data_IF_254316477112
#
_entry.id   IF_254316477112
#
_cell.length_a   1.000
_cell.length_b   1.000
_cell.length_c   1.000
_cell.angle_alpha   90.00
_cell.angle_beta   90.00
_cell.angle_gamma   90.00
#
_symmetry.space_group_name_H-M   'P 1'
#
loop_
_entity.id
_entity.type
_entity.pdbx_description
1 polymer ?
#
# COMPACT_ATOMS: atom_id res chain seq x y z
N UNK A 1 34.62 -27.08 10.69
CA UNK A 1 33.09 -27.61 10.18
C UNK A 1 32.23 -26.99 11.33
N UNK A 2 30.65 -26.28 10.88
CA UNK A 2 30.03 -25.71 11.89
C UNK A 2 28.76 -27.06 11.50
N UNK A 3 28.17 -27.43 12.44
CA UNK A 3 27.20 -28.79 12.52
C UNK A 3 25.67 -28.20 11.95
N UNK A 4 25.25 -28.86 10.84
CA UNK A 4 23.97 -28.66 10.15
C UNK A 4 23.06 -29.84 11.21
N UNK A 5 22.48 -29.28 12.17
CA UNK A 5 21.17 -29.55 12.81
C UNK A 5 20.14 -28.94 12.37
N UNK A 6 19.49 -29.13 11.06
CA UNK A 6 18.21 -29.18 10.51
C UNK A 6 17.50 -30.24 10.61
N UNK A 7 16.31 -30.07 11.92
CA UNK A 7 15.45 -31.05 12.46
C UNK A 7 14.23 -30.53 11.35
N UNK A 8 13.12 -31.62 10.97
CA UNK A 8 12.16 -31.69 10.36
C UNK A 8 11.00 -30.62 10.61
N UNK A 9 10.98 -29.63 11.79
CA UNK A 9 9.91 -28.93 11.78
C UNK A 9 9.52 -27.59 11.16
N UNK A 10 10.15 -26.71 10.45
CA UNK A 10 9.77 -25.43 9.91
C UNK A 10 10.54 -25.12 8.52
N UNK A 11 9.49 -25.66 7.41
CA UNK A 11 9.28 -25.70 6.19
C UNK A 11 8.02 -24.19 5.91
N UNK A 12 8.19 -23.88 6.78
CA UNK A 12 7.26 -22.26 6.99
C UNK A 12 8.14 -21.70 5.47
N UNK A 13 7.67 -20.53 4.64
CA UNK A 13 8.59 -19.79 3.49
C UNK A 13 10.08 -19.67 3.80
N UNK A 14 10.57 -20.30 3.13
CA UNK A 14 12.09 -20.06 3.34
C UNK A 14 12.90 -19.07 3.61
N UNK A 15 11.82 -17.77 3.11
CA UNK A 15 11.92 -16.04 3.66
C UNK A 15 11.85 -15.99 5.09
N UNK A 16 10.93 -16.32 5.52
CA UNK A 16 10.50 -15.73 6.61
C UNK A 16 11.33 -16.11 7.84
N UNK A 17 12.47 -17.75 7.56
CA UNK A 17 13.13 -18.04 8.48
C UNK A 17 14.66 -17.07 8.58
N UNK A 18 14.66 -16.69 6.98
CA UNK A 18 16.28 -15.86 6.48
C UNK A 18 15.58 -14.64 7.13
N UNK A 19 14.57 -14.08 6.90
CA UNK A 19 14.34 -12.53 7.38
C UNK A 19 14.39 -12.36 8.97
N UNK A 20 14.20 -13.68 9.47
CA UNK A 20 13.99 -13.95 11.43
C UNK A 20 16.01 -13.94 11.62
N UNK A 21 16.25 -14.76 10.59
CA UNK A 21 17.87 -14.87 10.95
C UNK A 21 18.43 -12.93 10.87
N UNK A 22 18.32 -12.60 9.60
CA UNK A 22 19.01 -11.36 9.42
C UNK A 22 18.20 -10.19 10.52
N UNK A 23 17.12 -10.25 11.28
CA UNK A 23 16.93 -9.54 11.89
C UNK A 23 17.30 -9.86 12.79
N UNK A 24 18.16 -11.13 13.10
CA UNK A 24 18.41 -11.20 14.95
C UNK A 24 20.06 -11.25 14.65
N UNK A 25 20.54 -11.01 13.49
CA UNK A 25 21.74 -10.55 13.26
C UNK A 25 21.99 -9.17 13.55
N UNK A 26 20.83 -8.05 12.55
CA UNK A 26 20.73 -6.90 13.15
C UNK A 26 21.08 -6.27 14.17
N UNK A 27 20.04 -7.06 15.27
CA UNK A 27 19.92 -6.71 16.16
C UNK A 27 21.36 -6.86 17.10
N UNK A 28 22.15 -7.27 16.98
CA UNK A 28 23.57 -7.95 17.37
C UNK A 28 24.50 -7.02 17.25
N UNK A 29 24.78 -6.04 16.35
CA UNK A 29 25.71 -5.09 15.51
C UNK A 29 25.22 -4.08 15.09
N UNK A 30 25.29 -2.94 15.84
CA UNK A 30 25.08 -1.43 15.30
C UNK A 30 26.70 -1.22 14.13
N UNK A 31 26.69 -2.16 13.33
CA UNK A 31 27.83 -1.56 12.06
C UNK A 31 27.99 -0.13 11.72
N UNK A 32 28.78 0.21 11.86
CA UNK A 32 29.39 1.39 10.87
C UNK A 32 29.95 1.22 9.46
N UNK A 33 29.25 2.13 8.89
CA UNK A 33 29.74 1.61 7.24
C UNK A 33 30.84 1.10 6.78
N UNK A 34 31.86 1.39 7.57
CA UNK A 34 33.18 0.88 7.29
C UNK A 34 33.59 -0.56 7.80
N UNK A 35 33.23 -0.84 8.32
CA UNK A 35 33.31 -2.29 9.05
C UNK A 35 32.47 -3.41 8.09
N UNK A 36 31.72 -2.58 7.22
CA UNK A 36 30.72 -3.52 6.08
C UNK A 36 31.75 -3.42 4.67
N UNK A 37 32.45 -2.13 4.47
CA UNK A 37 33.27 -2.38 3.67
C UNK A 37 34.34 -3.46 3.47
N UNK A 38 35.48 -3.40 4.88
CA UNK A 38 36.13 -4.31 5.26
C UNK A 38 36.50 -5.59 5.19
N UNK A 39 34.91 -6.05 5.75
CA UNK A 39 34.94 -7.25 6.23
C UNK A 39 34.14 -8.37 5.43
N UNK A 40 33.50 -7.71 4.34
CA UNK A 40 31.94 -8.19 3.88
C UNK A 40 31.95 -8.17 2.19
N UNK A 41 33.45 -7.75 1.29
CA UNK A 41 32.92 -8.42 0.19
C UNK A 41 32.84 -9.25 -0.03
N UNK A 42 32.93 -10.24 0.46
CA UNK A 42 32.54 -11.98 0.27
C UNK A 42 31.80 -12.76 0.61
N UNK A 43 31.44 -11.85 2.16
CA UNK A 43 29.94 -12.38 2.58
C UNK A 43 28.39 -11.48 2.55
N UNK A 44 28.97 -9.96 2.00
CA UNK A 44 27.48 -9.26 1.42
C UNK A 44 27.69 -9.51 0.35
N UNK A 45 28.80 -9.72 -0.87
CA UNK A 45 28.12 -10.43 -2.10
C UNK A 45 27.58 -11.30 -2.15
N UNK A 46 28.17 -12.66 -1.03
CA UNK A 46 27.69 -13.91 -0.70
C UNK A 46 26.25 -13.59 -0.18
N UNK A 47 25.59 -12.93 0.31
CA UNK A 47 24.62 -12.48 1.12
C UNK A 47 23.94 -11.93 -0.02
N UNK A 48 24.05 -10.99 -0.59
CA UNK A 48 23.29 -10.15 -2.04
C UNK A 48 23.47 -11.39 -2.93
N UNK A 49 23.96 -11.62 -3.10
CA UNK A 49 23.91 -12.76 -4.22
C UNK A 49 23.44 -14.46 -3.74
N UNK A 50 23.21 -14.68 -2.40
CA UNK A 50 22.10 -15.51 -1.69
C UNK A 50 20.33 -15.03 -1.86
N UNK A 51 20.42 -13.97 -1.68
CA UNK A 51 19.24 -12.95 -1.23
C UNK A 51 18.67 -12.38 -2.77
N UNK A 52 19.43 -12.35 -3.90
CA UNK A 52 19.57 -12.45 -5.31
C UNK A 52 19.11 -13.83 -5.51
N UNK A 53 19.76 -14.88 -5.57
CA UNK A 53 19.56 -15.94 -5.99
C UNK A 53 18.26 -17.02 -5.09
N UNK A 54 17.64 -16.38 -4.22
CA UNK A 54 16.58 -16.54 -3.76
C UNK A 54 15.28 -16.09 -4.44
N UNK A 55 15.66 -14.62 -4.12
CA UNK A 55 14.63 -13.96 -4.94
C UNK A 55 14.40 -14.77 -6.67
N UNK A 56 15.65 -15.32 -7.07
CA UNK A 56 15.59 -16.16 -8.29
C UNK A 56 14.64 -17.34 -8.37
N UNK A 57 14.40 -17.98 -7.20
CA UNK A 57 13.74 -18.61 -6.66
C UNK A 57 12.23 -18.34 -6.27
N UNK A 58 12.07 -17.43 -6.40
CA UNK A 58 10.87 -16.52 -6.41
C UNK A 58 9.90 -17.16 -7.83
N UNK A 59 9.05 -17.93 -8.05
CA UNK A 59 8.59 -18.47 -8.93
C UNK A 59 9.07 -18.49 -10.02
N UNK A 60 9.61 -19.63 -11.03
CA UNK A 60 10.58 -19.77 -11.71
C UNK A 60 9.51 -19.50 -13.41
N UNK A 61 8.31 -18.83 -13.25
CA UNK A 61 7.57 -18.30 -14.07
C UNK A 61 8.05 -16.65 -14.45
N UNK A 62 7.98 -16.18 -13.39
CA UNK A 62 8.48 -14.14 -13.33
C UNK A 62 9.78 -14.14 -12.90
N UNK A 63 10.84 -14.63 -13.38
CA UNK A 63 12.51 -13.72 -13.29
C UNK A 63 12.17 -12.74 -13.29
N UNK A 64 12.87 -11.84 -12.24
CA UNK A 64 13.56 -10.76 -12.51
C UNK A 64 14.00 -9.79 -13.57
N UNK A 65 15.39 -10.26 -13.57
CA UNK A 65 16.16 -9.87 -14.69
C UNK A 65 15.94 -10.68 -16.43
N UNK A 66 14.80 -11.52 -16.25
CA UNK A 66 13.97 -11.63 -18.07
C UNK A 66 12.95 -10.94 -18.23
N UNK A 67 13.00 -10.31 -16.83
CA UNK A 67 11.34 -9.62 -17.22
C UNK A 67 11.54 -8.06 -18.12
N UNK A 68 12.70 -7.39 -18.20
CA UNK A 68 12.93 -6.87 -19.52
C UNK A 68 12.94 -7.45 -20.55
N UNK A 69 13.13 -8.42 -21.32
CA UNK A 69 13.45 -9.12 -21.99
C UNK A 69 12.21 -9.94 -22.64
N UNK A 70 11.61 -10.79 -21.59
CA UNK A 70 9.77 -10.71 -21.84
C UNK A 70 9.19 -9.49 -22.00
N UNK A 71 9.16 -8.11 -21.45
CA UNK A 71 7.98 -7.46 -22.18
C UNK A 71 8.82 -6.65 -23.33
N UNK A 72 9.80 -6.94 -23.56
CA UNK A 72 10.50 -6.27 -24.58
C UNK A 72 10.09 -6.89 -26.07
N UNK A 73 9.72 -8.38 -25.70
CA UNK A 73 9.46 -9.27 -26.65
C UNK A 73 8.07 -8.82 -27.45
N UNK A 74 7.32 -8.69 -26.15
CA UNK A 74 5.67 -8.65 -26.02
C UNK A 74 5.50 -7.26 -26.91
N UNK A 75 6.21 -6.33 -26.48
CA UNK A 75 6.04 -5.11 -27.14
C UNK A 75 6.50 -5.10 -28.68
N UNK A 76 7.27 -5.62 -29.21
CA UNK A 76 7.52 -5.93 -30.62
C UNK A 76 6.68 -6.92 -31.17
N UNK A 77 6.19 -7.85 -30.42
CA UNK A 77 5.00 -8.56 -31.38
C UNK A 77 3.48 -7.66 -31.69
N UNK A 78 3.45 -6.78 -30.46
CA UNK A 78 2.20 -6.12 -30.60
C UNK A 78 2.23 -4.62 -30.88
N UNK A 79 3.15 -4.49 -31.74
CA UNK A 79 3.33 -3.00 -32.46
C UNK A 79 2.58 -2.26 -32.64
N UNK A 80 1.47 -2.65 -33.13
CA UNK A 80 0.19 -2.61 -33.91
C UNK A 80 -0.88 -2.48 -32.29
N UNK A 81 -0.85 -1.20 -31.94
CA UNK A 81 -2.26 -0.41 -31.18
C UNK A 81 -2.62 -1.03 -29.68
N UNK A 82 -1.97 -1.92 -28.82
CA UNK A 82 -1.69 -2.81 -27.78
C UNK A 82 -1.44 -1.84 -26.83
N UNK A 83 -2.34 -0.95 -25.73
CA UNK A 83 -1.75 -0.25 -24.31
C UNK A 83 -1.11 -1.50 -23.76
N UNK A 84 -0.27 -0.43 -23.09
CA UNK A 84 1.06 -1.77 -22.04
C UNK A 84 0.01 -2.15 -21.15
N UNK A 85 -1.26 -1.45 -20.07
CA UNK A 85 -1.47 -2.35 -19.69
C UNK A 85 -2.16 -3.60 -20.01
N UNK A 86 -2.41 -3.67 -21.23
CA UNK A 86 -3.36 -5.15 -21.98
C UNK A 86 -1.83 -5.92 -22.23
N UNK A 87 -0.50 -5.86 -22.14
CA UNK A 87 0.33 -6.41 -22.39
C UNK A 87 1.40 -7.00 -21.18
N UNK A 88 1.14 -6.27 -19.80
CA UNK A 88 1.15 -6.22 -18.56
C UNK A 88 0.05 -7.48 -18.31
N UNK A 89 -1.53 -6.76 -18.69
CA UNK A 89 -2.52 -8.36 -17.83
C UNK A 89 -2.13 -9.21 -18.49
N UNK A 90 -1.59 -9.32 -19.58
CA UNK A 90 -1.55 -10.66 -20.69
C UNK A 90 -0.59 -11.57 -20.04
N UNK A 91 0.67 -11.18 -19.53
CA UNK A 91 1.81 -11.61 -19.23
C UNK A 91 1.13 -12.07 -17.73
N UNK A 92 0.92 -11.23 -17.02
CA UNK A 92 0.82 -11.48 -14.99
C UNK A 92 -0.77 -12.19 -15.20
N UNK A 93 -1.44 -12.94 -16.02
CA UNK A 93 -2.89 -13.18 -15.96
C UNK A 93 -3.29 -14.39 -15.18
N UNK A 94 -1.71 -15.12 -14.50
CA UNK A 94 -2.11 -16.38 -13.95
C UNK A 94 -1.78 -16.10 -12.28
N UNK A 95 -0.72 -15.17 -12.48
CA UNK A 95 -0.79 -14.28 -11.20
C UNK A 95 -2.05 -13.69 -10.61
N UNK A 96 -2.48 -12.73 -11.45
CA UNK A 96 -4.10 -12.24 -11.52
C UNK A 96 -4.61 -12.80 -10.89
N UNK A 97 -4.69 -14.36 -11.61
CA UNK A 97 -5.63 -15.26 -11.17
C UNK A 97 -5.77 -15.85 -9.53
N UNK A 98 -5.09 -16.39 -9.14
CA UNK A 98 -4.28 -16.74 -8.36
C UNK A 98 -4.34 -16.09 -7.06
N UNK A 99 -4.00 -14.54 -7.20
CA UNK A 99 -4.37 -13.12 -6.41
C UNK A 99 -5.92 -13.07 -5.82
N UNK A 100 -6.69 -13.47 -7.24
CA UNK A 100 -8.41 -13.14 -6.79
C UNK A 100 -9.02 -14.30 -6.22
N UNK A 101 -8.17 -15.64 -6.34
CA UNK A 101 -8.79 -16.94 -5.63
C UNK A 101 -8.44 -16.59 -4.27
N UNK A 102 -6.78 -15.71 -3.51
CA UNK A 102 -6.44 -15.56 -2.71
C UNK A 102 -7.49 -14.64 -1.67
N UNK A 103 -7.93 -13.60 -2.51
CA UNK A 103 -8.69 -12.38 -1.99
C UNK A 103 -9.68 -13.01 -1.59
N UNK A 104 -10.60 -13.62 -2.38
CA UNK A 104 -11.75 -14.42 -2.39
C UNK A 104 -12.24 -15.27 -0.97
N UNK A 105 -10.73 -16.04 -1.19
CA UNK A 105 -10.71 -16.56 0.35
C UNK A 105 -10.74 -16.04 1.53
N UNK A 106 -10.15 -14.94 1.31
CA UNK A 106 -10.02 -13.76 2.69
C UNK A 106 -11.30 -13.21 2.84
N UNK A 107 -12.30 -12.90 1.83
CA UNK A 107 -13.58 -12.26 2.02
C UNK A 107 -14.46 -13.53 2.77
N UNK A 108 -14.19 -14.73 2.09
CA UNK A 108 -15.30 -15.81 2.56
C UNK A 108 -15.00 -15.76 4.21
N UNK A 109 -13.69 -16.38 4.53
CA UNK A 109 -13.13 -16.32 5.98
C UNK A 109 -13.43 -15.45 6.60
N UNK A 110 -13.38 -14.00 6.32
CA UNK A 110 -13.13 -12.58 6.69
C UNK A 110 -14.64 -12.45 7.64
N UNK A 111 -15.75 -12.42 6.40
CA UNK A 111 -17.32 -12.39 6.96
C UNK A 111 -17.64 -13.81 7.48
N UNK A 112 -16.95 -14.92 7.23
CA UNK A 112 -17.40 -16.21 8.19
C UNK A 112 -16.87 -15.86 9.85
N UNK A 113 -15.83 -14.90 10.30
CA UNK A 113 -15.91 -15.20 11.42
C UNK A 113 -16.73 -14.28 12.35
N UNK A 114 -17.33 -13.11 11.68
CA UNK A 114 -18.44 -12.84 12.93
C UNK A 114 -19.62 -13.36 12.95
N UNK A 115 -20.06 -14.20 11.79
CA UNK A 115 -20.77 -15.21 11.25
C UNK A 115 -20.51 -16.68 12.89
N UNK A 116 -19.81 -16.67 13.10
CA UNK A 116 -19.01 -17.93 13.75
C UNK A 116 -19.07 -17.12 15.57
N UNK A 117 -18.47 -16.25 15.50
CA UNK A 117 -18.64 -15.09 16.82
C UNK A 117 -20.30 -15.18 17.31
N UNK A 118 -21.08 -15.32 16.17
CA UNK A 118 -22.27 -15.30 16.61
C UNK A 118 -23.20 -16.56 17.25
N UNK A 119 -22.65 -17.14 16.61
CA UNK A 119 -22.99 -18.78 17.26
C UNK A 119 -22.39 -19.42 18.49
N UNK A 120 -21.02 -18.68 18.92
CA UNK A 120 -20.36 -18.87 19.89
C UNK A 120 -20.89 -18.20 20.80
N UNK A 121 -21.32 -16.58 20.75
CA UNK A 121 -22.28 -16.18 21.60
C UNK A 121 -23.26 -16.35 21.93
N UNK A 122 -24.41 -16.84 21.20
CA UNK A 122 -25.54 -17.79 21.49
C UNK A 122 -25.78 -19.06 21.97
N UNK A 123 -24.45 -19.99 21.89
CA UNK A 123 -24.09 -20.72 22.88
C UNK A 123 -23.68 -20.58 24.34
N UNK A 124 -23.18 -19.31 24.63
CA UNK A 124 -22.88 -18.84 25.67
C UNK A 124 -23.82 -18.31 26.38
N UNK A 125 -24.84 -17.94 25.65
CA UNK A 125 -26.44 -17.54 26.03
C UNK A 125 -27.51 -18.84 26.94
N UNK A 126 -26.77 -20.24 26.68
CA UNK A 126 -27.87 -21.19 26.46
C UNK A 126 -27.34 -21.64 28.58
N UNK A 127 -28.03 -22.25 29.05
CA UNK A 127 -28.54 -22.80 30.22
C UNK A 127 -27.09 -24.10 30.28
N UNK A 128 -27.50 -24.73 29.78
CA UNK A 128 -26.73 -26.01 29.60
C UNK A 128 -26.37 -26.82 28.30
N UNK A 129 -25.85 -26.08 27.28
CA UNK A 129 -25.31 -26.02 25.88
C UNK A 129 -24.30 -27.33 26.03
N UNK A 130 -23.97 -28.69 25.20
CA UNK A 130 -22.70 -29.39 25.17
C UNK A 130 -21.48 -28.69 25.23
N UNK A 131 -20.71 -28.89 25.72
CA UNK A 131 -19.29 -28.45 25.58
C UNK A 131 -18.66 -28.11 24.57
N UNK A 132 -18.66 -29.67 23.88
CA UNK A 132 -17.45 -29.71 22.71
C UNK A 132 -17.88 -29.08 21.27
N UNK A 133 -19.52 -28.36 21.31
CA UNK A 133 -20.24 -27.42 20.64
C UNK A 133 -19.44 -26.21 20.85
N UNK A 134 -18.73 -25.39 22.28
CA UNK A 134 -18.17 -24.58 22.32
C UNK A 134 -16.74 -24.27 21.79
N UNK A 135 -15.91 -25.54 22.12
CA UNK A 135 -14.84 -25.62 21.58
C UNK A 135 -14.73 -25.49 20.39
N UNK A 136 -15.62 -26.47 19.34
CA UNK A 136 -15.70 -26.47 18.17
C UNK A 136 -15.90 -25.30 17.36
N UNK A 137 -16.64 -24.28 17.94
CA UNK A 137 -16.84 -22.50 17.60
C UNK A 137 -15.56 -21.93 17.85
N UNK A 138 -15.27 -22.33 19.12
CA UNK A 138 -13.63 -21.36 19.36
C UNK A 138 -12.47 -21.71 18.37
N UNK A 139 -12.53 -23.10 18.03
CA UNK A 139 -11.50 -23.75 17.24
C UNK A 139 -11.88 -22.70 15.56
N UNK A 140 -13.00 -23.09 15.18
CA UNK A 140 -13.01 -22.79 14.02
C UNK A 140 -13.22 -20.71 13.79
N UNK A 141 -13.59 -19.88 14.87
CA UNK A 141 -13.59 -18.58 15.12
C UNK A 141 -12.23 -18.13 14.53
N UNK A 142 -10.65 -19.28 15.66
CA UNK A 142 -9.35 -19.12 15.53
C UNK A 142 -9.10 -19.45 14.13
N UNK A 143 -9.64 -20.58 13.37
CA UNK A 143 -9.27 -20.83 11.85
C UNK A 143 -9.54 -20.16 10.97
N UNK A 144 -11.01 -19.81 11.11
CA UNK A 144 -11.14 -18.32 10.74
C UNK A 144 -10.27 -17.31 10.05
N UNK A 145 -10.20 -16.77 11.92
CA UNK A 145 -9.12 -16.05 11.50
C UNK A 145 -7.57 -15.71 10.86
N UNK A 146 -7.24 -17.40 11.51
CA UNK A 146 -5.99 -17.19 11.04
C UNK A 146 -5.33 -17.53 9.35
N UNK A 147 -7.01 -18.14 8.48
CA UNK A 147 -7.01 -18.41 7.44
C UNK A 147 -7.40 -17.35 6.43
N UNK A 148 -8.09 -16.26 7.20
CA UNK A 148 -8.72 -14.90 6.41
C UNK A 148 -6.94 -13.84 6.97
N UNK A 149 -6.41 -14.30 7.65
CA UNK A 149 -5.47 -13.07 8.06
C UNK A 149 -4.44 -13.39 6.92
N UNK A 150 -3.50 -14.84 7.03
CA UNK A 150 -2.85 -15.46 5.90
C UNK A 150 -3.11 -15.04 4.74
N UNK A 151 -4.60 -15.39 4.54
CA UNK A 151 -4.74 -15.24 2.68
C UNK A 151 -4.10 -13.63 2.37
N UNK A 152 -4.34 -12.99 3.17
CA UNK A 152 -4.92 -11.66 2.78
C UNK A 152 -3.43 -11.04 2.79
N UNK A 153 -2.37 -11.54 3.76
CA UNK A 153 -0.88 -11.09 3.41
C UNK A 153 -0.20 -11.69 1.99
N UNK A 154 -0.77 -13.39 2.06
CA UNK A 154 -0.22 -13.74 0.50
C UNK A 154 -0.71 -13.40 -0.72
N UNK A 155 -1.77 -12.67 -0.52
CA UNK A 155 -2.37 -11.49 -1.60
C UNK A 155 -1.49 -10.37 -2.01
N UNK A 156 -1.16 -9.59 -0.51
CA UNK A 156 -0.93 -8.59 -0.52
C UNK A 156 0.79 -8.91 -1.35
N UNK A 157 1.58 -10.03 -0.37
CA UNK A 157 2.68 -10.32 -1.20
C UNK A 157 3.03 -10.67 -2.42
N UNK A 158 2.11 -10.88 -3.17
CA UNK A 158 2.19 -11.75 -4.57
C UNK A 158 1.45 -10.54 -5.14
N UNK A 159 1.04 -9.46 -4.62
CA UNK A 159 1.15 -8.44 -5.45
C UNK A 159 2.07 -7.26 -5.63
N UNK A 160 3.06 -7.08 -4.41
CA UNK A 160 4.22 -6.63 -3.96
C UNK A 160 5.11 -7.36 -4.87
N UNK A 161 5.04 -8.71 -5.43
CA UNK A 161 5.73 -9.38 -6.24
C UNK A 161 5.71 -9.13 -7.56
N UNK A 162 3.87 -8.69 -8.04
CA UNK A 162 3.76 -7.98 -9.77
C UNK A 162 4.20 -6.86 -10.09
N UNK A 163 4.02 -5.94 -8.64
CA UNK A 163 4.69 -4.60 -8.53
C UNK A 163 6.15 -4.19 -9.29
N UNK A 164 6.76 -5.51 -8.25
CA UNK A 164 8.25 -5.50 -8.18
C UNK A 164 8.94 -5.72 -9.68
N UNK A 165 8.19 -6.79 -10.35
CA UNK A 165 8.41 -7.31 -11.85
C UNK A 165 8.06 -6.35 -12.77
N UNK A 166 7.38 -5.77 -12.38
CA UNK A 166 6.98 -4.70 -13.38
C UNK A 166 7.89 -3.66 -13.36
N UNK A 167 8.28 -3.26 -12.20
CA UNK A 167 8.91 -1.86 -12.23
C UNK A 167 10.25 -2.39 -13.04
N UNK A 168 10.53 -3.51 -12.65
CA UNK A 168 12.15 -4.12 -12.84
C UNK A 168 12.13 -4.47 -14.79
N UNK A 169 10.92 -4.68 -15.11
CA UNK A 169 10.59 -4.89 -16.57
C UNK A 169 10.71 -3.37 -16.96
N UNK A 170 9.99 -2.41 -16.86
CA UNK A 170 10.30 -0.96 -17.33
C UNK A 170 11.44 -0.49 -16.93
N UNK A 171 12.36 -0.49 -16.08
CA UNK A 171 13.26 0.10 -15.78
C UNK A 171 14.33 -0.56 -16.49
N UNK A 172 14.37 -1.80 -17.12
CA UNK A 172 15.32 -2.29 -17.81
C UNK A 172 15.33 -2.39 -19.61
N UNK A 173 13.86 -2.36 -19.78
CA UNK A 173 13.53 -1.54 -21.23
C UNK A 173 13.99 0.10 -21.60
N UNK A 174 13.54 0.43 -20.45
CA UNK A 174 14.34 2.04 -20.55
C UNK A 174 15.58 2.15 -20.33
N UNK A 175 16.41 1.53 -20.12
CA UNK A 175 17.77 1.49 -20.16
C UNK A 175 18.10 1.04 -21.26
N UNK A 176 17.08 -0.11 -21.77
CA UNK A 176 18.22 -0.63 -23.14
C UNK A 176 17.82 0.71 -24.25
N UNK A 177 16.74 1.15 -23.78
CA UNK A 177 16.15 2.36 -25.09
C UNK A 177 17.15 3.44 -24.77
N UNK A 178 17.21 3.86 -23.62
CA UNK A 178 18.52 4.95 -23.27
C UNK A 178 19.62 4.97 -24.07
N UNK A 179 19.90 3.48 -24.26
CA UNK A 179 21.46 3.51 -25.00
C UNK A 179 21.35 3.49 -26.44
N UNK A 180 19.96 3.06 -27.28
CA UNK A 180 19.44 3.65 -28.30
C UNK A 180 19.21 4.88 -28.93
N UNK A 181 18.82 5.74 -27.58
CA UNK A 181 18.28 7.26 -28.54
C UNK A 181 19.86 8.42 -28.38
N UNK A 182 19.77 8.57 -29.63
CA UNK A 182 20.62 9.73 -30.47
C UNK A 182 20.52 10.86 -29.52
N UNK A 183 22.29 10.87 -28.89
CA UNK A 183 23.07 12.10 -28.38
C UNK A 183 22.46 13.61 -29.01
N UNK A 184 21.56 13.66 -29.37
CA UNK A 184 20.94 15.50 -29.58
C UNK A 184 21.03 16.25 -28.87
N UNK A 185 20.62 17.72 -28.70
CA UNK A 185 20.66 18.32 -27.84
C UNK A 185 19.46 18.14 -26.41
N UNK A 186 17.91 17.65 -27.50
CA UNK A 186 16.87 16.50 -27.01
C UNK A 186 17.54 15.83 -25.30
N UNK A 187 18.19 15.27 -25.68
CA UNK A 187 19.05 14.30 -24.44
C UNK A 187 19.50 14.96 -23.63
N UNK A 188 19.56 16.41 -22.96
CA UNK A 188 19.53 17.08 -21.62
C UNK A 188 18.28 17.22 -21.41
N UNK A 189 17.34 17.32 -21.90
CA UNK A 189 16.09 17.40 -21.50
C UNK A 189 15.23 16.00 -21.07
N UNK A 190 15.96 14.79 -21.58
CA UNK A 190 15.10 13.80 -21.50
C UNK A 190 15.91 12.93 -20.11
N UNK A 191 16.92 13.42 -19.29
CA UNK A 191 17.83 13.08 -18.37
C UNK A 191 17.17 13.22 -17.27
N UNK A 192 16.22 14.38 -17.07
CA UNK A 192 15.33 14.56 -15.73
C UNK A 192 14.16 13.79 -15.54
N UNK A 193 13.68 13.53 -16.67
CA UNK A 193 12.70 12.30 -17.44
C UNK A 193 12.96 10.98 -16.70
N UNK A 194 13.88 10.93 -17.03
CA UNK A 194 14.69 8.99 -17.22
C UNK A 194 14.60 9.48 -15.53
N UNK A 195 15.26 9.88 -14.72
CA UNK A 195 15.85 9.87 -13.51
C UNK A 195 13.77 9.93 -12.69
N UNK A 196 13.05 10.90 -13.21
CA UNK A 196 11.44 10.82 -12.60
C UNK A 196 11.53 9.76 -12.84
N UNK A 197 11.27 8.51 -13.97
CA UNK A 197 10.27 7.73 -14.26
C UNK A 197 11.12 6.25 -13.84
N UNK A 198 12.50 6.55 -13.32
CA UNK A 198 13.13 5.41 -12.55
C UNK A 198 13.04 5.63 -11.10
N UNK A 199 12.73 6.36 -10.46
CA UNK A 199 12.62 6.60 -9.00
C UNK A 199 11.09 6.95 -8.98
N UNK A 200 10.49 8.19 -8.69
CA UNK A 200 9.09 8.70 -8.56
C UNK A 200 8.16 7.44 -9.13
N UNK A 201 8.06 7.27 -10.60
CA UNK A 201 6.98 6.36 -11.10
C UNK A 201 7.53 5.14 -11.22
N UNK A 202 8.41 5.03 -10.35
CA UNK A 202 8.57 2.96 -9.84
C UNK A 202 7.72 2.68 -8.54
N UNK A 203 8.03 4.18 -8.17
CA UNK A 203 7.51 3.66 -6.49
C UNK A 203 5.66 3.26 -6.73
N UNK A 204 5.32 4.21 -7.78
CA UNK A 204 3.50 4.39 -7.85
C UNK A 204 3.42 3.23 -8.94
N UNK A 205 4.20 2.12 -9.26
CA UNK A 205 4.01 1.37 -10.57
C UNK A 205 4.35 -0.05 -9.43
N UNK A 206 5.07 0.14 -8.33
CA UNK A 206 5.25 -1.08 -7.09
C UNK A 206 3.75 -1.69 -6.63
N UNK A 207 2.71 -0.36 -6.10
CA UNK A 207 1.87 -0.34 -5.77
C UNK A 207 0.48 -0.59 -6.51
N UNK A 208 0.68 -0.29 -7.73
CA UNK A 208 -0.27 -0.40 -8.97
C UNK A 208 -1.47 -1.47 -8.86
N UNK A 209 -0.62 -2.78 -8.90
CA UNK A 209 -1.50 -4.53 -8.79
C UNK A 209 -2.02 -4.54 -7.74
N UNK A 210 -1.68 -3.78 -6.33
CA UNK A 210 -2.61 -4.06 -5.35
C UNK A 210 -3.69 -3.10 -5.03
N UNK A 211 -3.29 -1.63 -5.75
CA UNK A 211 -4.63 -1.01 -5.51
C UNK A 211 -5.60 -1.96 -6.49
N UNK A 212 -5.10 -1.79 -7.88
CA UNK A 212 -6.46 -2.23 -8.99
C UNK A 212 -6.92 -3.64 -8.40
N UNK A 213 -6.88 -4.57 -8.30
CA UNK A 213 -7.25 -5.77 -7.77
C UNK A 213 -8.25 -5.86 -6.74
N UNK A 214 -7.34 -4.91 -5.44
CA UNK A 214 -8.34 -4.23 -4.64
C UNK A 214 -9.60 -3.17 -4.79
N UNK A 215 -9.49 -2.53 -5.75
CA UNK A 215 -10.31 -1.79 -6.34
C UNK A 215 -11.34 -2.70 -7.11
N UNK A 216 -11.28 -3.77 -7.68
CA UNK A 216 -12.19 -4.85 -8.51
C UNK A 216 -12.75 -5.28 -7.33
N UNK A 217 -12.01 -5.64 -6.20
CA UNK A 217 -12.33 -7.03 -5.16
C UNK A 217 -12.97 -6.49 -4.35
N UNK A 218 -13.06 -5.55 -3.66
CA UNK A 218 -13.33 -4.79 -2.46
C UNK A 218 -14.61 -3.90 -2.63
N UNK A 219 -15.46 -3.97 -3.50
CA UNK A 219 -16.76 -3.86 -3.64
C UNK A 219 -17.66 -5.15 -3.74
N UNK A 220 -17.47 -5.90 -4.09
CA UNK A 220 -17.95 -7.13 -3.72
C UNK A 220 -17.72 -7.36 -2.10
N UNK A 221 -16.82 -7.56 -1.11
CA UNK A 221 -16.70 -7.79 -0.06
C UNK A 221 -17.46 -6.69 0.66
N UNK A 222 -17.48 -5.57 0.43
CA UNK A 222 -18.56 -4.48 0.91
C UNK A 222 -20.50 -4.90 0.42
N UNK A 223 -20.67 -5.34 0.01
CA UNK A 223 -21.83 -5.67 -0.72
C UNK A 223 -21.98 -7.02 0.06
N UNK A 224 -21.44 -7.96 0.45
CA UNK A 224 -21.36 -8.72 1.07
C UNK A 224 -21.51 -8.98 2.47
N UNK A 225 -20.43 -7.74 3.02
CA UNK A 225 -20.68 -7.25 4.79
C UNK A 225 -22.01 -6.60 4.65
N UNK A 226 -22.29 -5.82 3.56
CA UNK A 226 -23.92 -5.18 3.95
C UNK A 226 -25.07 -5.79 3.88
N UNK A 227 -24.50 -6.88 3.15
CA UNK A 227 -25.78 -7.93 2.96
C UNK A 227 -25.80 -9.06 4.29
N UNK A 228 -25.24 -9.20 5.15
CA UNK A 228 -25.23 -9.88 6.23
C UNK A 228 -25.30 -9.26 7.49
N UNK A 229 -24.89 -7.81 7.50
CA UNK A 229 -25.30 -6.80 8.36
C UNK A 229 -26.66 -6.97 8.11
N UNK A 230 -27.84 -7.29 7.16
CA UNK A 230 -28.95 -6.72 6.82
C UNK A 230 -29.64 -7.89 7.55
N UNK A 231 -28.81 -9.27 7.25
CA UNK A 231 -29.38 -10.57 7.47
C UNK A 231 -29.58 -10.18 9.20
N UNK A 232 -28.32 -10.03 10.16
CA UNK A 232 -28.76 -9.99 11.15
C UNK A 232 -30.00 -9.20 12.17
N UNK A 233 -29.37 -7.80 11.66
CA UNK A 233 -30.21 -6.73 12.45
C UNK A 233 -31.87 -6.06 11.45
N UNK A 234 -31.73 -6.45 10.13
CA UNK A 234 -33.37 -6.39 9.47
C UNK A 234 -32.90 -4.97 9.30
N UNK A 235 -34.03 -4.06 9.29
CA UNK A 235 -34.00 -2.72 9.14
C UNK A 235 -32.77 -1.84 9.88
N UNK A 236 -32.75 -1.92 10.96
CA UNK A 236 -32.16 -1.54 11.90
C UNK A 236 -30.41 -1.22 11.70
N UNK A 237 -29.81 -2.31 10.82
CA UNK A 237 -28.56 -2.00 10.02
C UNK A 237 -28.47 -0.80 9.27
N UNK A 238 -29.51 -0.03 8.63
CA UNK A 238 -29.54 0.91 7.61
C UNK A 238 -28.78 2.25 8.46
N UNK A 239 -29.62 2.06 9.42
CA UNK A 239 -29.20 3.66 10.55
C UNK A 239 -27.61 3.48 10.82
N UNK A 240 -27.14 2.59 11.39
CA UNK A 240 -25.83 2.01 11.62
C UNK A 240 -25.11 2.45 10.09
N UNK A 241 -25.02 1.91 9.48
CA UNK A 241 -24.73 2.15 7.81
C UNK A 241 -24.72 3.66 7.59
N UNK A 242 -25.77 4.77 8.02
CA UNK A 242 -25.65 5.74 7.23
C UNK A 242 -25.08 6.72 8.41
N UNK A 243 -24.96 6.48 10.00
CA UNK A 243 -23.62 6.27 10.47
C UNK A 243 -22.15 6.60 9.75
N UNK A 244 -22.14 5.98 9.43
CA UNK A 244 -20.81 5.30 9.29
C UNK A 244 -20.52 6.41 7.38
N UNK A 245 -22.12 6.55 7.04
CA UNK A 245 -21.27 6.99 5.78
C UNK A 245 -21.33 8.96 5.78
N UNK A 246 -21.80 8.54 6.99
CA UNK A 246 -22.37 10.00 7.50
C UNK A 246 -20.69 10.49 8.01
N UNK A 247 -20.25 9.82 8.40
CA UNK A 247 -18.71 10.04 9.06
C UNK A 247 -17.55 10.48 7.87
N UNK A 248 -17.83 9.31 7.15
CA UNK A 248 -16.79 9.27 6.30
C UNK A 248 -17.23 10.61 5.09
N UNK A 249 -18.10 11.00 4.95
CA UNK A 249 -18.42 12.58 4.32
C UNK A 249 -18.07 13.54 5.49
N UNK A 250 -17.95 13.41 6.40
CA UNK A 250 -17.48 14.80 7.11
C UNK A 250 -15.55 14.71 7.59
N UNK A 251 -15.68 13.14 7.27
CA UNK A 251 -13.89 12.84 7.30
C UNK A 251 -13.47 13.57 5.92
N UNK A 252 -13.83 13.07 4.58
CA UNK A 252 -13.84 13.59 3.51
C UNK A 252 -13.42 15.45 2.84
N UNK A 253 -14.47 15.67 3.77
CA UNK A 253 -14.71 17.39 3.69
C UNK A 253 -13.17 17.97 4.77
N UNK A 254 -13.04 17.37 5.73
CA UNK A 254 -12.04 17.47 6.86
C UNK A 254 -10.43 17.25 5.54
N UNK A 255 -10.66 16.27 5.08
CA UNK A 255 -9.52 15.48 4.59
C UNK A 255 -9.63 16.90 3.01
N UNK A 256 -10.10 17.39 2.50
CA UNK A 256 -9.68 18.40 1.55
C UNK A 256 -9.33 19.60 2.16
N UNK A 257 -9.42 19.96 3.42
CA UNK A 257 -8.65 21.27 4.30
C UNK A 257 -7.70 20.66 4.41
N UNK A 258 -7.51 19.66 4.56
CA UNK A 258 -5.79 18.78 5.73
C UNK A 258 -5.26 19.14 4.26
N UNK A 259 -5.75 18.48 2.79
CA UNK A 259 -5.00 18.75 1.76
C UNK A 259 -4.58 20.03 1.16
N UNK A 260 -5.47 21.44 1.67
CA UNK A 260 -5.27 22.63 1.21
C UNK A 260 -3.76 22.88 2.09
N UNK A 261 -4.36 22.83 3.17
CA UNK A 261 -3.52 23.32 4.26
C UNK A 261 -2.20 22.34 4.11
N UNK A 262 -1.68 21.45 3.79
CA UNK A 262 -0.47 20.74 3.45
C UNK A 262 0.23 21.41 2.48
N UNK A 263 -0.48 21.64 1.39
CA UNK A 263 0.00 22.36 0.38
C UNK A 263 0.84 23.79 0.90
N UNK A 264 -0.37 24.84 1.23
CA UNK A 264 0.54 25.52 1.84
C UNK A 264 1.47 25.71 3.25
N UNK A 265 1.42 24.51 3.42
CA UNK A 265 2.58 24.30 4.83
C UNK A 265 3.65 23.83 4.05
N UNK A 266 3.69 23.11 2.91
CA UNK A 266 5.17 23.04 2.02
C UNK A 266 5.51 24.22 0.94
N UNK A 267 5.06 24.75 0.74
CA UNK A 267 5.11 26.36 -0.06
C UNK A 267 5.97 26.96 0.89
N UNK A 268 5.96 26.73 2.44
CA UNK A 268 5.95 27.63 3.18
C UNK A 268 7.56 27.09 3.35
N UNK A 269 7.38 26.38 3.51
CA UNK A 269 8.58 25.24 4.11
C UNK A 269 9.59 25.22 3.22
N UNK A 270 9.27 25.28 1.80
CA UNK A 270 10.44 25.48 0.67
C UNK A 270 10.66 26.98 1.27
N UNK A 271 9.65 27.70 0.84
CA UNK A 271 10.70 29.37 0.73
C UNK A 271 11.45 29.41 2.50
N UNK A 272 11.14 28.46 3.64
CA UNK A 272 12.04 28.72 4.63
C UNK A 272 13.54 27.85 4.12
N UNK A 273 13.52 27.12 3.06
CA UNK A 273 14.38 26.26 2.63
C UNK A 273 15.53 27.22 1.67
N UNK A 274 14.60 27.97 0.99
CA UNK A 274 15.87 28.87 0.39
C UNK A 274 16.17 30.21 0.83
N UNK A 275 14.94 30.79 1.44
CA UNK A 275 15.97 31.95 2.57
C UNK A 275 16.74 31.26 3.17
N UNK A 276 16.96 29.99 3.80
CA UNK A 276 18.29 29.71 4.46
C UNK A 276 19.19 29.35 3.53
N UNK A 277 18.76 29.18 2.51
CA UNK A 277 20.33 28.88 1.34
C UNK A 277 20.74 30.36 0.91
N UNK A 278 20.02 31.43 0.37
CA UNK A 278 20.34 33.16 0.10
C UNK A 278 21.10 32.88 2.05
N UNK A 279 20.64 33.22 2.48
CA UNK A 279 21.89 33.37 4.15
C UNK A 279 22.99 32.98 3.64
N UNK A 280 22.75 31.63 3.61
CA UNK A 280 24.37 30.58 3.76
C UNK A 280 25.07 31.40 2.69
N UNK A 281 24.76 31.55 1.46
CA UNK A 281 25.20 31.84 0.13
C UNK A 281 26.10 33.05 0.79
N UNK A 282 25.29 34.34 1.31
CA UNK A 282 25.28 35.39 1.40
C UNK A 282 26.22 35.95 2.82
N UNK A 283 26.82 34.50 3.59
CA UNK A 283 27.11 34.91 5.06
C UNK A 283 28.41 35.68 4.97
N UNK A 284 29.31 35.68 4.22
CA UNK A 284 29.97 36.97 4.19
C UNK A 284 29.61 37.89 3.93
N UNK A 285 28.64 38.49 3.01
CA UNK A 285 28.58 40.08 3.14
C UNK A 285 27.50 40.27 4.66
N UNK A 286 26.22 39.38 5.36
CA UNK A 286 25.72 39.72 6.13
C UNK A 286 26.78 39.91 7.33
N UNK A 287 27.61 39.11 7.50
CA UNK A 287 28.82 39.18 9.35
C UNK A 287 29.52 40.96 8.33
N UNK A 288 30.25 41.01 7.04
CA UNK A 288 31.01 42.45 6.99
C UNK A 288 29.90 43.90 7.24
N UNK A 289 28.09 43.42 7.24
CA UNK A 289 27.51 44.51 7.08
C UNK A 289 26.90 44.37 8.58
N UNK A 290 27.32 43.34 9.37
CA UNK A 290 26.80 43.56 10.94
C UNK A 290 25.38 43.33 10.62
N UNK A 291 24.61 42.83 9.99
CA UNK A 291 23.25 42.48 9.23
C UNK A 291 22.42 41.36 10.25
N UNK A 292 23.52 40.44 10.92
CA UNK A 292 23.17 39.22 11.39
C UNK A 292 21.74 39.26 12.21
N UNK A 293 21.31 40.32 13.50
CA UNK A 293 20.10 40.49 13.58
C UNK A 293 18.50 40.32 12.69
N UNK A 294 18.94 41.80 11.97
CA UNK A 294 18.05 41.61 10.84
C UNK A 294 17.46 39.98 9.92
N UNK A 295 18.49 39.45 9.65
CA UNK A 295 18.60 38.07 8.50
C UNK A 295 18.14 36.87 9.46
N UNK A 296 18.34 37.06 10.82
CA UNK A 296 17.50 36.47 12.31
C UNK A 296 16.22 36.30 12.20
N UNK A 297 16.13 37.49 12.69
CA UNK A 297 14.42 37.75 12.69
C UNK A 297 13.30 37.82 10.94
N UNK A 298 13.87 37.22 9.94
CA UNK A 298 13.26 37.14 8.96
C UNK A 298 12.95 35.99 9.05
N UNK A 299 14.71 34.93 9.01
CA UNK A 299 13.99 33.23 9.41
C UNK A 299 13.48 33.19 10.74
N UNK A 300 13.44 33.47 11.33
CA UNK A 300 12.57 33.19 12.90
C UNK A 300 10.73 33.49 11.98
N UNK A 301 10.60 34.58 11.49
CA UNK A 301 8.93 34.76 11.19
C UNK A 301 8.79 33.78 10.05
N UNK A 302 9.80 33.41 9.15
CA UNK A 302 9.62 32.51 8.21
C UNK A 302 8.88 31.11 8.96
N UNK A 303 9.89 30.62 9.86
CA UNK A 303 9.61 29.83 10.58
C UNK A 303 8.68 29.66 11.49
N UNK A 304 7.85 30.79 11.91
CA UNK A 304 6.78 30.69 12.63
C UNK A 304 5.51 30.82 12.26
N UNK A 305 5.46 31.65 10.49
CA UNK A 305 4.68 31.30 9.80
C UNK A 305 4.44 29.49 9.26
N UNK A 306 5.80 29.10 8.99
CA UNK A 306 5.72 27.48 8.39
C UNK A 306 4.89 26.87 10.05
N UNK A 307 5.42 26.99 11.11
CA UNK A 307 4.93 26.22 12.44
C UNK A 307 3.18 26.70 12.93
N UNK A 308 2.97 27.61 12.29
CA UNK A 308 1.22 28.02 12.54
C UNK A 308 0.64 26.88 11.42
N UNK A 309 1.18 26.89 10.23
CA UNK A 309 0.65 26.13 9.20
C UNK A 309 0.53 24.30 9.61
N UNK A 310 1.85 24.51 10.33
CA UNK A 310 1.68 22.81 10.89
C UNK A 310 0.56 22.70 12.19
N UNK A 311 0.98 23.45 13.06
CA UNK A 311 -0.34 23.55 14.21
C UNK A 311 -1.58 23.10 13.48
N UNK A 312 -2.30 24.10 12.71
CA UNK A 312 -3.60 24.11 11.82
C UNK A 312 -3.54 22.91 11.20
N UNK A 313 -2.59 22.04 10.48
CA UNK A 313 -2.34 21.13 9.63
C UNK A 313 -2.63 19.70 10.79
N UNK A 314 -2.56 19.88 12.02
CA UNK A 314 -2.23 19.28 13.24
C UNK A 314 -4.11 18.96 14.04
N UNK A 315 -4.74 20.03 13.43
CA UNK A 315 -6.43 19.98 13.67
C UNK A 315 -6.77 19.60 13.01
N UNK A 316 -7.19 19.42 11.64
CA UNK A 316 -7.27 18.89 10.64
C UNK A 316 -7.18 17.31 10.60
N UNK A 317 -5.77 17.23 11.02
CA UNK A 317 -5.07 15.77 11.25
C UNK A 317 -5.94 14.95 12.20
N UNK A 318 -6.06 15.80 13.16
CA UNK A 318 -6.91 15.44 14.82
C UNK A 318 -8.57 14.91 14.44
N UNK A 319 -8.86 15.99 13.19
CA UNK A 319 -10.77 15.94 13.29
C UNK A 319 -10.76 14.83 12.55
N UNK A 320 -9.60 14.00 11.62
CA UNK A 320 -10.28 12.56 10.44
C UNK A 320 -9.92 11.86 11.18
N UNK A 321 -8.75 11.62 11.74
CA UNK A 321 -8.31 10.51 12.80
C UNK A 321 -9.94 10.52 14.18
N UNK A 322 -10.67 11.21 14.40
CA UNK A 322 -11.55 11.26 15.10
C UNK A 322 -12.47 10.49 14.43
N UNK A 323 -12.96 10.73 13.10
CA UNK A 323 -13.91 10.35 11.71
C UNK A 323 -13.83 9.06 11.73
N UNK A 324 -12.69 8.52 11.64
CA UNK A 324 -11.83 7.05 11.42
C UNK A 324 -11.84 6.14 12.40
N UNK A 325 -11.90 6.87 13.53
CA UNK A 325 -11.81 6.28 14.90
C UNK A 325 -12.91 5.28 14.93
N UNK A 326 -12.75 3.69 15.35
CA UNK A 326 -13.50 3.11 16.11
C UNK A 326 -14.78 3.20 17.02
N UNK A 327 -14.29 4.67 17.80
CA UNK A 327 -15.65 5.77 18.27
C UNK A 327 -16.68 5.52 17.35
N UNK A 328 -16.93 5.75 16.29
CA UNK A 328 -18.18 6.02 15.03
C UNK A 328 -18.72 4.58 15.20
N UNK A 329 -17.99 3.39 15.44
CA UNK A 329 -18.79 1.74 15.59
C UNK A 329 -19.48 1.91 16.73
N UNK A 330 -19.13 2.54 17.76
CA UNK A 330 -19.83 2.87 19.40
C UNK A 330 -20.79 3.67 19.37
N UNK A 331 -20.71 4.67 18.44
CA UNK A 331 -22.11 5.57 18.33
C UNK A 331 -22.99 4.90 17.54
N UNK A 332 -22.37 4.60 16.42
CA UNK A 332 -23.70 3.65 15.33
C UNK A 332 -24.07 2.46 16.44
N UNK A 333 -23.25 1.38 17.16
CA UNK A 333 -23.90 0.72 18.03
C UNK A 333 -25.15 1.15 19.10
N UNK A 334 -24.99 2.32 19.62
CA UNK A 334 -25.71 3.14 20.48
C UNK A 334 -26.91 3.40 19.92
N UNK A 335 -26.99 4.22 18.47
CA UNK A 335 -28.12 4.09 17.51
C UNK A 335 -28.66 3.44 17.42
N UNK A 336 -28.22 1.77 17.04
CA UNK A 336 -29.28 0.64 16.70
C UNK A 336 -29.74 0.20 18.00
N UNK A 337 -29.41 0.35 19.17
CA UNK A 337 -29.39 -0.46 20.31
C UNK A 337 -30.63 0.43 20.68
N UNK A 338 -31.06 1.71 20.60
CA UNK A 338 -31.95 2.37 20.91
C UNK A 338 -33.12 2.37 19.65
N UNK A 339 -32.99 2.36 18.46
CA UNK A 339 -33.57 1.76 17.90
C UNK A 339 -34.63 0.33 17.29
N UNK A 340 -34.09 -0.55 18.17
CA UNK A 340 -34.49 -1.87 18.42
C UNK A 340 -34.74 -1.97 19.45
N UNK A 341 -34.25 -0.57 20.36
CA UNK A 341 -35.56 -1.20 21.61
C UNK A 341 -36.61 -0.46 21.60
N UNK A 342 -36.72 0.71 21.02
CA UNK A 342 -38.02 1.64 20.41
C UNK A 342 -38.66 0.47 19.68
N UNK A 343 -38.15 -0.34 18.96
CA UNK A 343 -39.30 -0.99 17.86
C UNK A 343 -39.56 -2.84 18.59
N UNK A 344 -39.23 -2.91 19.74
CA UNK A 344 -39.55 -3.99 20.59
C UNK A 344 -39.23 -5.00 20.11
N UNK A 345 -38.10 -5.54 19.74
CA UNK A 345 -37.43 -6.55 18.85
C UNK A 345 -36.70 -6.54 19.96
N UNK A 346 -36.16 -8.16 20.27
CA UNK A 346 -35.71 -8.56 21.64
C UNK A 346 -33.97 -8.64 20.91
N UNK A 347 -33.41 -7.43 21.41
CA UNK A 347 -31.91 -7.46 21.63
C UNK A 347 -31.13 -8.72 22.07
N UNK A 348 -30.47 -9.53 21.85
CA UNK A 348 -29.93 -10.88 22.80
C UNK A 348 -28.21 -10.01 22.33
N UNK A 349 -27.75 -9.62 23.13
CA UNK A 349 -26.21 -9.20 23.36
C UNK A 349 -25.21 -9.84 22.41
N UNK A 350 -25.45 -11.32 22.31
CA UNK A 350 -24.92 -11.85 20.94
C UNK A 350 -24.75 -11.22 19.81
N UNK A 351 -26.42 -10.49 18.86
CA UNK A 351 -26.73 -9.58 18.21
C UNK A 351 -25.69 -8.48 18.18
N UNK A 352 -25.69 -7.60 19.27
CA UNK A 352 -25.19 -6.60 19.02
C UNK A 352 -23.30 -6.50 19.04
N UNK A 353 -22.85 -7.71 19.50
CA UNK A 353 -21.74 -7.91 19.10
C UNK A 353 -21.64 -8.35 18.19
N UNK A 354 -22.18 -9.52 17.47
CA UNK A 354 -21.75 -9.22 15.95
C UNK A 354 -22.18 -8.36 15.22
N UNK A 355 -23.13 -7.83 15.48
CA UNK A 355 -23.06 -6.50 14.62
C UNK A 355 -21.52 -5.69 14.65
N UNK A 356 -21.97 -5.11 15.84
CA UNK A 356 -20.60 -4.21 15.83
C UNK A 356 -19.10 -4.79 15.47
N UNK A 357 -18.83 -5.88 15.68
CA UNK A 357 -17.53 -6.75 14.57
C UNK A 357 -17.66 -6.44 13.07
N UNK A 358 -18.52 -6.64 12.49
CA UNK A 358 -19.44 -6.93 11.19
C UNK A 358 -19.56 -4.87 10.51
N UNK A 359 -19.48 -4.04 11.58
CA UNK A 359 -19.82 -2.72 11.26
C UNK A 359 -18.37 -2.10 11.22
N UNK A 360 -17.20 -2.46 12.51
CA UNK A 360 -16.10 -2.30 12.04
C UNK A 360 -15.31 -2.47 11.06
N UNK A 361 -15.79 -4.09 10.30
CA UNK A 361 -14.80 -4.35 9.56
C UNK A 361 -15.52 -3.89 8.26
N UNK A 362 -16.87 -3.14 7.97
CA UNK A 362 -17.07 -2.45 6.96
C UNK A 362 -16.99 -1.40 6.74
N UNK A 363 -16.55 -0.64 7.85
CA UNK A 363 -16.38 1.13 8.47
C UNK A 363 -14.81 0.78 8.28
N UNK A 364 -13.82 0.00 8.19
CA UNK A 364 -12.41 -0.03 7.87
C UNK A 364 -12.60 -0.25 6.29
N UNK A 365 -13.08 -0.86 5.76
CA UNK A 365 -12.96 -1.45 4.38
C UNK A 365 -13.67 -0.05 3.38
N UNK A 366 -14.78 0.65 3.70
CA UNK A 366 -15.26 1.82 3.33
C UNK A 366 -14.33 3.08 3.37
N UNK A 367 -13.73 3.00 4.80
CA UNK A 367 -12.83 4.07 4.42
C UNK A 367 -11.43 4.35 4.13
N UNK A 368 -10.80 2.88 3.83
CA UNK A 368 -9.60 2.46 3.14
C UNK A 368 -9.48 2.40 1.68
N UNK A 369 -11.08 2.52 0.72
CA UNK A 369 -11.64 2.31 -0.65
C UNK A 369 -10.87 3.83 -1.13
N UNK A 370 -10.86 4.66 -0.60
CA UNK A 370 -10.75 6.24 -1.30
C UNK A 370 -8.95 6.09 -1.89
N UNK A 371 -8.58 5.65 -1.01
CA UNK A 371 -6.59 5.41 -0.88
C UNK A 371 -6.59 4.44 -1.98
N UNK A 372 -7.23 3.54 -2.35
CA UNK A 372 -7.17 2.59 -3.55
C UNK A 372 -6.98 3.20 -4.74
N UNK A 373 -8.12 4.22 -5.02
CA UNK A 373 -8.57 4.67 -6.13
C UNK A 373 -7.29 5.34 -6.40
N UNK A 374 -6.73 6.86 -5.16
CA UNK A 374 -5.46 7.36 -5.29
C UNK A 374 -4.50 6.75 -6.07
N UNK A 375 -4.45 5.70 -5.31
CA UNK A 375 -3.13 5.01 -5.52
C UNK A 375 -3.13 4.26 -7.08
N UNK A 376 -4.14 3.90 -7.38
CA UNK A 376 -4.27 3.11 -9.10
C UNK A 376 -4.57 4.53 -10.12
N UNK A 377 -5.14 5.77 -9.56
CA UNK A 377 -4.72 6.68 -10.53
C UNK A 377 -3.21 7.07 -10.40
N UNK A 378 -2.42 7.39 -9.54
CA UNK A 378 -0.73 7.26 -9.74
C UNK A 378 -0.35 6.43 -10.38
N UNK A 379 -0.48 4.93 -10.53
CA UNK A 379 0.21 4.19 -11.15
C UNK A 379 -0.26 4.07 -12.24
N UNK A 380 -1.22 4.33 -12.39
CA UNK A 380 -2.47 4.72 -13.86
C UNK A 380 -1.29 5.75 -14.68
N UNK A 381 -1.07 6.72 -14.05
CA UNK A 381 -0.47 7.61 -14.45
C UNK A 381 1.26 7.54 -15.14
N UNK A 382 1.36 6.93 -13.91
CA UNK A 382 3.19 6.78 -13.90
C UNK A 382 3.20 5.78 -15.50
N UNK A 383 2.30 4.28 -15.31
CA UNK A 383 2.15 3.51 -16.87
C UNK A 383 2.23 4.32 -18.06
N UNK A 384 1.30 5.55 -17.88
CA UNK A 384 0.87 6.26 -19.09
C UNK A 384 2.85 6.84 -19.46
N UNK A 385 3.02 7.73 -17.81
CA UNK A 385 4.46 8.25 -18.78
C UNK A 385 5.55 7.27 -19.36
N UNK A 386 5.92 5.91 -18.91
CA UNK A 386 6.71 5.00 -19.44
C UNK A 386 6.14 4.54 -20.86
N UNK A 387 4.63 4.48 -21.33
CA UNK A 387 4.57 4.43 -22.46
C UNK A 387 4.57 5.68 -23.76
N UNK A 388 4.65 6.36 -23.18
CA UNK A 388 4.68 7.61 -23.99
C UNK A 388 6.09 7.65 -24.32
N UNK A 389 7.13 7.36 -23.10
CA UNK A 389 8.46 7.53 -23.32
C UNK A 389 9.00 6.33 -23.91
N UNK A 390 8.46 4.93 -24.57
CA UNK A 390 8.54 4.10 -24.97
C UNK A 390 7.89 4.20 -26.61
N UNK A 391 7.61 5.62 -27.21
CA UNK A 391 7.35 6.11 -28.23
C UNK A 391 8.06 6.33 -28.90
N UNK A 392 9.10 7.04 -28.41
CA UNK A 392 9.94 8.25 -28.83
C UNK A 392 11.28 7.50 -29.65
N UNK A 393 11.19 8.14 -30.98
CA UNK A 393 11.63 7.47 -32.38
C UNK A 393 13.22 7.17 -32.07
N UNK A 394 13.76 6.23 -32.23
CA UNK A 394 15.34 6.13 -31.63
C UNK A 394 15.87 6.23 -32.81
N UNK A 395 17.35 6.55 -32.86
CA UNK A 395 18.03 7.23 -34.24
C UNK A 395 18.45 6.31 -34.68
N UNK A 396 18.24 4.58 -35.01
CA UNK A 396 18.29 4.08 -36.23
C UNK A 396 17.78 3.80 -37.34
N UNK A 397 16.35 4.00 -37.23
CA UNK A 397 15.13 4.37 -37.80
C UNK A 397 15.16 5.46 -39.41
N UNK A 398 16.24 6.20 -39.20
CA UNK A 398 16.32 7.13 -40.31
C UNK A 398 17.41 6.46 -41.49
N UNK A 399 18.26 5.51 -41.43
CA UNK A 399 19.24 4.60 -42.54
C UNK A 399 17.89 3.63 -43.31
N UNK A 400 16.79 3.44 -42.70
CA UNK A 400 15.45 2.68 -43.53
C UNK A 400 15.05 3.38 -44.67
N UNK A 401 14.67 4.53 -44.46
CA UNK A 401 13.45 5.01 -45.34
C UNK A 401 14.01 5.97 -46.60
N UNK A 402 15.41 5.97 -46.13
CA UNK A 402 16.25 6.97 -47.79
C UNK A 402 17.12 5.49 -48.05
N UNK A 403 16.33 4.77 -49.48
CA UNK A 403 16.81 4.14 -50.57
C UNK A 403 15.48 4.44 -51.46
#
# INVERSE_FOLDING_TARGET
MPETHDGPAYKWDPLFSEALRFLKQRKTQSMSIEELTNKNENSFSFSVKNLQSRLMDMDNSLKVWTAADVLEKNLKQNSHGLTLRKILRQILWRHILSAVVLYALHTIFSIGMPVVAYFLLKWMERDDPPQWEGFLLAALLGLCNVTSSLAKEYFVDLCNVMGLWTVSALSGVTYRKCLRLPLTDAFSGYVGKIAELCSSSSDMILSYWSAILTLCLQPVEILSLVATLYIFVEWASVGGIAVVLLSIFFSSLASRRLEEVSIMRANAAEEHSQLVNECVSAMKAIKFNAWESRFQQKLIDSKVHELRLWAQMGRWIALVNVSSNPAVDVISLAIVALFTAAANSPLTPAVLAAYWVLLALLHGKIFHFPESVRTWAQGSAALRRFEHFFEIQEGGDQEGESK
#
